data_IF_798359120336
#
_entry.id   IF_798359120336
#
_cell.length_a   1.000
_cell.length_b   1.000
_cell.length_c   1.000
_cell.angle_alpha   90.00
_cell.angle_beta   90.00
_cell.angle_gamma   90.00
#
_symmetry.space_group_name_H-M   'P 1'
#
loop_
_entity.id
_entity.type
_entity.pdbx_description
1 polymer ?
#
# COMPACT_ATOMS: atom_id res chain seq x y z
N UNK A 1 -4.49 -12.03 29.27
CA UNK A 1 -4.96 -12.87 28.73
C UNK A 1 -5.87 -12.20 27.53
N UNK A 2 -6.94 -11.01 27.38
CA UNK A 2 -7.81 -11.03 26.66
C UNK A 2 -6.71 -10.05 25.81
N UNK A 3 -5.70 -9.24 25.96
CA UNK A 3 -4.42 -8.55 25.48
C UNK A 3 -4.11 -9.43 24.14
N UNK A 4 -3.39 -10.41 24.74
CA UNK A 4 -2.43 -11.54 24.19
C UNK A 4 -3.61 -11.61 22.26
N UNK A 5 -5.00 -12.28 22.42
CA UNK A 5 -5.81 -12.67 21.85
C UNK A 5 -6.06 -11.60 20.81
N UNK A 6 -6.10 -10.72 20.92
CA UNK A 6 -6.45 -9.20 20.12
C UNK A 6 -5.21 -9.02 19.30
N UNK A 7 -4.22 -9.53 20.07
CA UNK A 7 -3.00 -8.66 18.74
C UNK A 7 -2.73 -10.30 18.03
N UNK A 8 -2.62 -11.24 18.25
CA UNK A 8 -2.73 -12.68 17.54
C UNK A 8 -3.49 -12.24 16.29
N UNK A 9 -5.19 -11.64 16.40
CA UNK A 9 -5.84 -11.97 15.61
C UNK A 9 -5.68 -10.72 14.29
N UNK A 10 -5.43 -9.69 15.30
CA UNK A 10 -4.80 -8.10 14.21
C UNK A 10 -3.74 -7.87 13.14
N UNK A 11 -2.63 -9.15 13.70
CA UNK A 11 -1.29 -9.54 13.31
C UNK A 11 -1.47 -10.21 12.02
N UNK A 12 -2.53 -11.68 12.81
CA UNK A 12 -2.97 -12.77 11.52
C UNK A 12 -3.70 -12.03 10.10
N UNK A 13 -4.70 -11.00 10.44
CA UNK A 13 -5.69 -10.08 9.64
C UNK A 13 -4.61 -9.25 8.84
N UNK A 14 -3.76 -8.71 9.11
CA UNK A 14 -2.38 -8.07 8.71
C UNK A 14 -1.55 -9.17 7.59
N UNK A 15 -1.76 -10.26 8.03
CA UNK A 15 -0.58 -11.45 7.49
C UNK A 15 -1.76 -12.04 6.07
N UNK A 16 -2.72 -12.15 6.62
CA UNK A 16 -4.13 -11.90 5.04
C UNK A 16 -4.06 -11.43 4.36
N UNK A 17 -4.60 -10.14 4.78
CA UNK A 17 -4.01 -8.81 3.51
C UNK A 17 -2.72 -8.75 2.60
N UNK A 18 -1.62 -8.92 3.78
CA UNK A 18 -0.16 -8.93 2.80
C UNK A 18 -0.18 -10.05 2.10
N UNK A 19 -0.85 -11.33 1.85
CA UNK A 19 -0.99 -12.80 1.29
C UNK A 19 -1.85 -12.22 -0.03
N UNK A 20 -3.10 -11.51 -0.14
CA UNK A 20 -3.91 -11.04 -0.61
C UNK A 20 -3.20 -9.87 -1.48
N UNK A 21 -2.85 -8.90 -1.03
CA UNK A 21 -1.92 -8.09 -1.87
C UNK A 21 -0.98 -8.34 -2.55
N UNK A 22 0.04 -9.40 -2.22
CA UNK A 22 1.02 -10.15 -3.04
C UNK A 22 0.57 -11.16 -4.40
N UNK A 23 -0.63 -11.58 -3.78
CA UNK A 23 -1.58 -12.70 -5.18
C UNK A 23 -1.78 -11.20 -6.21
N UNK A 24 -2.53 -10.57 -5.81
CA UNK A 24 -2.42 -9.29 -6.75
C UNK A 24 -1.45 -8.47 -7.38
N UNK A 25 -0.54 -8.22 -6.37
CA UNK A 25 0.70 -7.99 -7.44
C UNK A 25 1.52 -8.57 -8.47
N UNK A 26 1.04 -10.48 -8.10
CA UNK A 26 1.83 -11.33 -9.01
C UNK A 26 0.57 -10.99 -10.36
N UNK A 27 -0.59 -11.20 -10.06
CA UNK A 27 -1.80 -11.22 -11.41
C UNK A 27 -1.30 -10.03 -11.99
N UNK A 28 -1.26 -8.42 -10.86
CA UNK A 28 -0.90 -7.46 -12.21
C UNK A 28 0.33 -7.22 -12.67
N UNK A 29 1.03 -7.92 -12.56
CA UNK A 29 2.55 -8.19 -13.34
C UNK A 29 2.44 -8.76 -14.51
N UNK A 30 1.71 -10.20 -14.18
CA UNK A 30 1.45 -11.01 -15.15
C UNK A 30 1.20 -10.31 -16.49
N UNK A 31 -0.05 -10.17 -15.64
CA UNK A 31 -0.95 -9.10 -16.82
C UNK A 31 -0.58 -8.15 -17.84
N UNK A 32 0.81 -7.32 -16.70
CA UNK A 32 1.59 -5.96 -17.58
C UNK A 32 2.06 -6.47 -18.48
N UNK A 33 3.33 -7.34 -17.88
CA UNK A 33 3.98 -8.24 -18.81
C UNK A 33 3.13 -8.70 -20.77
N UNK A 34 1.90 -9.57 -20.35
CA UNK A 34 1.33 -9.87 -21.24
C UNK A 34 1.04 -9.11 -22.15
N UNK A 35 0.58 -7.97 -21.90
CA UNK A 35 0.15 -6.22 -22.16
C UNK A 35 1.08 -5.98 -22.90
N UNK A 36 2.36 -5.88 -22.44
CA UNK A 36 3.58 -5.14 -23.01
C UNK A 36 4.28 -6.22 -23.92
N UNK A 37 4.52 -7.21 -24.12
CA UNK A 37 4.71 -7.95 -25.14
C UNK A 37 3.84 -7.96 -26.38
N UNK A 38 2.40 -8.39 -26.21
CA UNK A 38 1.42 -8.39 -26.84
C UNK A 38 1.19 -6.93 -27.84
N UNK A 39 1.83 -5.89 -27.07
CA UNK A 39 1.88 -4.71 -27.61
C UNK A 39 3.09 -4.52 -28.90
N UNK A 40 4.14 -5.18 -27.96
CA UNK A 40 5.12 -5.27 -28.95
C UNK A 40 4.70 -5.96 -30.42
N UNK A 41 4.42 -7.40 -29.94
CA UNK A 41 4.57 -8.24 -31.27
C UNK A 41 3.39 -7.88 -32.18
N UNK A 42 2.59 -6.91 -31.81
CA UNK A 42 1.67 -6.68 -32.62
C UNK A 42 2.05 -5.13 -33.31
N UNK A 43 2.81 -4.33 -33.06
CA UNK A 43 3.14 -3.32 -33.34
C UNK A 43 4.49 -3.73 -34.48
N UNK A 44 5.35 -4.84 -34.44
CA UNK A 44 6.09 -5.13 -35.42
C UNK A 44 5.19 -5.66 -36.81
N UNK A 45 3.67 -6.67 -36.28
CA UNK A 45 2.68 -6.55 -37.38
C UNK A 45 2.21 -5.56 -38.47
N UNK A 46 2.87 -4.46 -37.31
CA UNK A 46 1.90 -2.84 -38.48
C UNK A 46 0.27 -3.06 -38.01
N UNK A 47 0.02 -3.62 -36.84
CA UNK A 47 -1.44 -3.61 -36.25
C UNK A 47 -1.15 -3.17 -34.80
N UNK A 48 -0.63 -1.56 -34.62
CA UNK A 48 -0.37 -1.50 -32.86
C UNK A 48 -1.97 -1.46 -32.10
N UNK A 49 -2.00 -2.21 -31.14
CA UNK A 49 -2.93 -2.22 -30.14
C UNK A 49 -2.71 -0.98 -29.18
N UNK A 50 -3.96 -0.35 -29.47
CA UNK A 50 -3.67 1.11 -28.47
C UNK A 50 -3.93 0.96 -27.19
N UNK A 51 -4.88 0.19 -27.02
CA UNK A 51 -5.46 -0.92 -25.48
C UNK A 51 -4.24 -1.38 -24.78
N UNK A 52 -3.34 -1.67 -25.39
CA UNK A 52 -1.98 -2.89 -24.84
C UNK A 52 -1.36 -1.43 -23.58
N UNK A 53 -0.67 -0.51 -24.23
CA UNK A 53 -0.34 0.81 -23.61
C UNK A 53 -1.03 1.33 -22.11
N UNK A 54 -2.31 1.69 -22.26
CA UNK A 54 -3.55 2.13 -21.43
C UNK A 54 -3.39 0.68 -20.30
N UNK A 55 -3.54 -0.49 -20.50
CA UNK A 55 -3.65 -1.83 -19.92
C UNK A 55 -2.50 -1.83 -18.97
N UNK A 56 -0.95 -1.64 -19.90
CA UNK A 56 0.01 -1.59 -18.66
C UNK A 56 0.19 -0.31 -17.88
N UNK A 57 -0.04 0.87 -17.95
CA UNK A 57 -0.32 1.60 -17.09
C UNK A 57 -1.00 1.84 -15.74
N UNK A 58 -2.32 1.07 -16.40
CA UNK A 58 -3.50 0.42 -15.50
C UNK A 58 -2.62 -0.40 -14.26
N UNK A 59 -2.00 -1.16 -14.89
CA UNK A 59 -1.85 -2.49 -13.90
C UNK A 59 -0.26 -1.75 -13.15
N UNK A 60 0.56 -0.92 -13.49
CA UNK A 60 1.53 -0.16 -13.24
C UNK A 60 0.96 0.70 -11.78
N UNK A 61 -0.06 1.57 -11.89
CA UNK A 61 -0.75 2.48 -10.80
C UNK A 61 -0.99 1.80 -9.63
N UNK A 62 -1.79 0.31 -10.38
CA UNK A 62 -2.22 -0.56 -9.25
C UNK A 62 -0.62 -0.95 -8.31
N UNK A 63 0.10 -1.95 -9.05
CA UNK A 63 1.06 -2.86 -8.16
C UNK A 63 1.82 -1.37 -8.04
N UNK A 64 2.40 0.07 -8.07
CA UNK A 64 2.75 0.80 -7.41
C UNK A 64 2.16 1.54 -6.01
N UNK A 65 0.78 1.19 -5.71
CA UNK A 65 0.19 1.77 -4.41
C UNK A 65 0.32 0.71 -3.43
N UNK A 66 0.03 -0.65 -4.58
CA UNK A 66 0.16 -2.15 -3.58
C UNK A 66 0.83 -2.20 -2.82
N UNK A 67 2.63 -2.08 -3.89
CA UNK A 67 3.88 -2.11 -3.66
C UNK A 67 4.19 -1.08 -2.34
N UNK A 68 3.80 -0.31 -2.21
CA UNK A 68 3.75 0.82 -1.21
C UNK A 68 3.19 0.33 -0.29
N UNK A 69 2.25 -0.21 0.11
CA UNK A 69 1.09 -1.03 1.36
C UNK A 69 2.16 -2.24 1.66
N UNK A 70 2.24 -3.11 0.85
CA UNK A 70 2.92 -4.28 1.16
C UNK A 70 4.70 -3.59 1.89
N UNK A 71 4.99 -2.66 1.10
CA UNK A 71 6.30 -1.84 2.05
C UNK A 71 6.25 -1.60 3.41
N UNK A 72 4.80 -0.92 3.40
CA UNK A 72 4.79 -0.40 4.62
C UNK A 72 4.89 -1.27 5.84
N UNK A 73 4.31 -2.39 5.86
CA UNK A 73 4.17 -3.48 6.42
C UNK A 73 6.06 -4.54 6.20
N UNK A 74 6.42 -4.72 5.61
CA UNK A 74 7.76 -5.51 5.35
C UNK A 74 8.68 -4.37 5.84
N UNK A 75 8.98 -3.21 5.63
CA UNK A 75 9.76 -1.94 6.32
C UNK A 75 9.21 -1.18 7.24
N UNK A 76 8.90 -1.83 8.30
CA UNK A 76 8.76 -1.15 9.54
C UNK A 76 10.42 -0.90 9.84
N UNK A 77 10.24 0.49 9.50
CA UNK A 77 11.13 2.01 9.08
C UNK A 77 12.73 0.77 9.71
N UNK A 78 13.22 0.14 8.63
CA UNK A 78 15.07 -0.20 8.95
C UNK A 78 15.67 1.01 9.08
N UNK A 79 15.51 2.32 8.77
CA UNK A 79 16.07 3.64 8.48
C UNK A 79 15.82 4.48 10.07
N UNK A 80 14.91 4.15 10.49
CA UNK A 80 14.34 4.43 11.96
C UNK A 80 15.53 3.58 13.27
N UNK A 81 15.09 2.49 12.25
CA UNK A 81 15.81 1.64 13.94
C UNK A 81 17.49 2.42 13.49
N UNK A 82 18.44 2.44 12.67
CA UNK A 82 19.77 2.99 12.89
C UNK A 82 19.62 4.26 13.85
N UNK A 83 18.88 5.09 13.58
CA UNK A 83 18.96 6.19 14.49
C UNK A 83 18.20 6.07 15.87
N UNK A 84 17.30 5.09 15.83
CA UNK A 84 16.79 4.79 17.27
C UNK A 84 17.86 3.81 18.12
N UNK A 85 18.49 3.28 18.02
CA UNK A 85 19.70 2.15 18.39
C UNK A 85 20.34 2.76 19.08
N UNK A 86 20.68 4.32 19.03
CA UNK A 86 21.65 5.39 19.59
C UNK A 86 20.45 5.67 20.70
N UNK A 87 19.56 5.77 20.69
CA UNK A 87 19.08 6.45 21.83
C UNK A 87 18.09 5.46 22.94
N UNK A 88 18.44 5.98 24.26
CA UNK A 88 17.59 5.27 25.50
C UNK A 88 16.32 4.37 25.36
N UNK A 89 15.80 3.73 25.56
CA UNK A 89 14.61 3.18 25.31
C UNK A 89 13.19 3.78 25.42
N UNK A 90 13.32 4.66 26.22
CA UNK A 90 12.33 5.55 26.54
C UNK A 90 12.00 6.38 25.55
N UNK A 91 13.39 7.06 24.65
CA UNK A 91 12.93 8.02 23.60
C UNK A 91 12.75 7.11 22.57
N UNK A 92 13.38 6.40 22.33
CA UNK A 92 13.03 5.09 21.47
C UNK A 92 11.66 4.81 21.45
N UNK A 93 10.74 4.72 22.62
CA UNK A 93 9.73 4.69 22.17
C UNK A 93 8.37 5.78 22.03
N UNK A 94 8.92 6.87 22.23
CA UNK A 94 8.03 8.27 21.75
C UNK A 94 8.44 8.77 20.40
N UNK A 95 10.19 8.20 19.66
CA UNK A 95 9.75 8.44 18.74
C UNK A 95 9.26 7.88 17.55
N UNK A 96 9.70 6.45 18.21
CA UNK A 96 8.31 5.67 17.19
C UNK A 96 7.14 6.04 17.35
N UNK A 97 6.22 6.38 18.23
CA UNK A 97 5.10 6.77 18.51
C UNK A 97 4.73 7.99 17.54
N UNK A 98 5.46 8.67 17.91
CA UNK A 98 5.31 9.85 16.85
C UNK A 98 5.38 9.93 15.52
N UNK A 99 6.40 8.87 15.22
CA UNK A 99 6.25 8.88 13.63
C UNK A 99 5.40 7.48 13.11
N UNK A 100 4.99 6.92 13.97
CA UNK A 100 3.69 6.21 13.47
C UNK A 100 2.27 6.71 13.48
N UNK A 101 2.53 8.08 14.47
CA UNK A 101 1.15 8.70 14.68
C UNK A 101 1.66 10.02 13.07
N UNK A 102 2.66 10.57 12.67
CA UNK A 102 2.60 10.87 11.77
C UNK A 102 2.14 10.50 10.44
N UNK A 103 2.90 9.34 10.19
CA UNK A 103 2.19 8.17 9.21
C UNK A 103 0.87 8.67 8.91
N UNK A 104 0.18 7.79 9.91
CA UNK A 104 -0.85 7.71 10.38
C UNK A 104 -1.96 9.00 9.65
N UNK A 105 -1.92 10.10 10.42
CA UNK A 105 -2.68 11.81 10.03
C UNK A 105 -1.93 11.42 8.46
N UNK A 106 -0.78 11.31 8.23
CA UNK A 106 -0.53 11.11 6.39
C UNK A 106 -1.47 10.89 5.69
N UNK A 107 -1.32 9.57 6.07
CA UNK A 107 -2.11 8.58 5.54
C UNK A 107 -3.72 9.01 5.57
N UNK A 108 -4.33 8.98 6.24
CA UNK A 108 -5.65 9.66 6.26
C UNK A 108 -5.87 10.70 5.43
N UNK A 109 -4.98 12.06 5.72
CA UNK A 109 -5.20 13.19 4.64
C UNK A 109 -4.98 12.85 3.12
N UNK A 110 -4.35 12.07 3.16
CA UNK A 110 -3.90 11.70 1.81
C UNK A 110 -5.35 10.91 1.14
N UNK A 111 -6.29 10.21 2.06
CA UNK A 111 -7.31 9.45 2.10
C UNK A 111 -8.53 10.17 1.75
N UNK A 112 -8.66 11.27 2.62
CA UNK A 112 -9.43 11.94 2.22
C UNK A 112 -9.39 13.14 1.40
N UNK A 113 -8.33 13.54 0.71
CA UNK A 113 -7.51 14.34 -0.67
C UNK A 113 -8.33 13.42 -1.50
N UNK A 114 -7.96 12.02 -1.90
CA UNK A 114 -8.69 10.59 -2.67
C UNK A 114 -10.40 10.89 -2.67
N UNK A 115 -10.63 10.89 -1.38
CA UNK A 115 -12.04 10.89 -1.68
C UNK A 115 -12.75 12.44 -2.12
N UNK A 116 -12.19 13.34 -1.66
CA UNK A 116 -12.26 14.52 -2.24
C UNK A 116 -12.34 14.35 -3.66
N UNK A 117 -11.13 14.17 -3.78
CA UNK A 117 -10.93 14.14 -5.41
C UNK A 117 -11.75 13.26 -6.66
N UNK A 118 -12.53 12.05 -5.73
CA UNK A 118 -12.97 10.62 -6.70
C UNK A 118 -14.46 11.66 -6.79
N UNK A 119 -14.94 12.39 -5.57
CA UNK A 119 -16.42 12.88 -5.62
C UNK A 119 -16.56 13.85 -6.18
N UNK A 120 -15.49 14.57 -7.28
CA UNK A 120 -15.45 15.57 -8.41
C UNK A 120 -16.32 15.34 -9.63
N UNK A 121 -17.18 15.97 -9.59
CA UNK A 121 -18.15 15.98 -11.00
C UNK A 121 -17.30 14.94 -12.87
N UNK A 122 -16.35 16.16 -12.50
CA UNK A 122 -15.30 16.07 -13.60
C UNK A 122 -14.52 14.58 -14.20
N UNK A 123 -14.53 13.73 -12.96
CA UNK A 123 -13.72 12.65 -12.93
C UNK A 123 -14.76 11.36 -13.33
N UNK A 124 -15.55 11.17 -13.41
CA UNK A 124 -17.08 10.51 -13.17
C UNK A 124 -17.23 10.81 -14.98
N UNK A 125 -16.95 11.52 -16.08
CA UNK A 125 -17.85 11.81 -17.11
C UNK A 125 -16.30 11.51 -18.14
N UNK A 126 -15.00 11.30 -17.55
CA UNK A 126 -13.88 10.97 -18.35
C UNK A 126 -13.95 9.32 -18.58
N UNK A 127 -13.91 9.00 -19.18
CA UNK A 127 -13.87 7.29 -20.09
C UNK A 127 -12.40 7.48 -20.60
N UNK A 128 -11.59 6.57 -20.56
CA UNK A 128 -10.06 6.44 -21.40
C UNK A 128 -10.52 6.40 -23.12
N UNK A 129 -9.41 6.85 -23.85
CA UNK A 129 -9.64 7.57 -25.07
C UNK A 129 -9.72 5.93 -25.67
N UNK A 130 -9.01 5.11 -25.68
CA UNK A 130 -8.92 3.83 -26.30
C UNK A 130 -9.42 2.75 -26.03
N UNK A 131 -9.64 2.29 -24.45
CA UNK A 131 -10.72 1.06 -23.64
C UNK A 131 -11.89 1.69 -23.84
N UNK A 132 -12.54 2.81 -23.71
CA UNK A 132 -13.68 3.48 -23.50
C UNK A 132 -14.38 3.07 -22.11
N UNK A 133 -13.32 2.38 -21.30
CA UNK A 133 -13.43 2.29 -19.53
C UNK A 133 -13.67 3.30 -18.29
N UNK A 134 -14.48 3.56 -17.95
CA UNK A 134 -14.48 5.04 -16.82
C UNK A 134 -13.07 4.77 -16.08
N UNK A 135 -12.48 5.59 -16.29
CA UNK A 135 -11.59 6.16 -15.60
C UNK A 135 -11.48 6.24 -13.94
N UNK A 136 -12.86 6.13 -13.69
CA UNK A 136 -13.09 5.50 -11.85
C UNK A 136 -12.17 4.11 -11.40
N UNK A 137 -12.23 3.03 -12.20
CA UNK A 137 -11.35 2.29 -11.67
C UNK A 137 -10.02 2.19 -11.39
N UNK A 138 -9.14 2.96 -12.95
CA UNK A 138 -8.01 3.19 -12.06
C UNK A 138 -7.59 3.82 -10.60
N UNK A 139 -8.82 5.28 -10.80
CA UNK A 139 -8.61 5.91 -9.20
C UNK A 139 -8.67 4.86 -7.63
N UNK A 140 -9.77 4.20 -7.90
CA UNK A 140 -10.31 3.42 -7.42
C UNK A 140 -8.91 2.11 -6.31
N UNK A 141 -7.86 2.20 -7.09
CA UNK A 141 -6.49 1.95 -5.96
C UNK A 141 -5.98 2.41 -5.46
N UNK A 142 -6.36 4.26 -5.23
CA UNK A 142 -5.33 5.06 -4.62
C UNK A 142 -6.49 4.53 -2.66
N UNK A 143 -7.83 4.91 -2.71
CA UNK A 143 -8.21 4.51 -1.18
C UNK A 143 -8.10 2.86 -0.96
N UNK A 144 -8.42 1.89 -2.26
CA UNK A 144 -7.75 0.48 -1.73
C UNK A 144 -6.35 0.59 -1.07
N UNK A 145 -5.53 0.94 -1.23
CA UNK A 145 -4.50 1.12 -1.01
C UNK A 145 -4.02 1.69 0.44
N UNK A 146 -5.00 2.72 0.56
CA UNK A 146 -4.58 3.63 1.45
C UNK A 146 -4.94 2.79 3.06
N UNK A 147 -6.32 1.85 2.57
CA UNK A 147 -7.52 1.24 3.25
C UNK A 147 -6.43 -0.03 3.99
N UNK A 148 -5.45 -0.42 3.33
CA UNK A 148 -4.42 -1.86 3.50
C UNK A 148 -3.23 -0.92 4.49
N UNK A 149 -2.92 0.25 4.00
CA UNK A 149 -1.83 0.66 4.49
C UNK A 149 -2.64 1.64 6.37
N UNK A 150 -3.12 1.80 6.47
CA UNK A 150 -4.26 1.84 7.73
C UNK A 150 -4.23 0.41 8.59
N UNK A 151 -4.44 -0.14 8.14
CA UNK A 151 -4.08 -1.64 8.66
C UNK A 151 -3.22 -2.03 9.06
N UNK A 152 -2.25 -1.71 8.60
CA UNK A 152 -0.44 -1.84 8.62
C UNK A 152 0.19 -1.36 9.34
N UNK A 153 -0.12 -0.23 9.50
CA UNK A 153 0.10 0.71 10.41
C UNK A 153 -0.14 0.94 11.70
N UNK A 154 -2.05 0.57 12.05
CA UNK A 154 -2.33 -0.16 13.05
C UNK A 154 -1.53 -1.29 13.69
N UNK A 155 -1.29 -2.32 13.05
CA UNK A 155 -0.68 -3.64 13.33
C UNK A 155 0.91 -3.38 14.09
N UNK A 156 1.19 -2.26 13.21
CA UNK A 156 2.96 -1.87 13.98
C UNK A 156 3.09 -0.92 14.32
N UNK A 157 2.47 -0.51 14.96
CA UNK A 157 1.96 0.48 16.23
C UNK A 157 1.72 -0.82 17.61
N UNK A 158 1.05 -1.30 17.44
CA UNK A 158 1.05 -2.55 18.48
C UNK A 158 2.02 -3.21 18.74
N UNK A 159 2.43 -3.94 17.58
CA UNK A 159 3.80 -4.52 17.75
C UNK A 159 4.82 -3.81 18.36
N UNK A 160 5.27 -2.78 17.68
CA UNK A 160 6.06 -1.21 18.46
C UNK A 160 5.79 -1.12 19.81
N UNK A 161 4.88 -1.23 20.39
CA UNK A 161 4.26 -1.27 21.71
C UNK A 161 5.03 -2.39 22.61
N UNK A 162 4.98 -3.82 22.41
CA UNK A 162 4.78 -5.20 22.76
C UNK A 162 6.77 -5.28 22.86
N UNK A 163 7.37 -5.29 21.82
CA UNK A 163 8.79 -5.18 21.39
C UNK A 163 9.58 -4.22 22.92
N UNK A 164 9.15 -3.10 23.09
CA UNK A 164 9.59 -2.07 24.11
C UNK A 164 9.59 -2.94 25.62
N UNK A 165 8.50 -3.05 25.30
CA UNK A 165 8.03 -3.64 27.44
C UNK A 165 8.50 -5.22 27.02
N UNK A 166 8.35 -5.94 26.52
CA UNK A 166 9.88 -7.19 26.48
C UNK A 166 11.71 -6.79 26.15
N UNK A 167 12.13 -5.57 26.08
CA UNK A 167 13.44 -5.24 26.54
C UNK A 167 13.65 -4.30 27.65
N UNK A 168 12.31 -3.72 28.29
CA UNK A 168 12.61 -2.97 29.21
C UNK A 168 12.49 -3.79 30.60
N UNK A 169 11.55 -5.38 30.98
CA UNK A 169 12.17 -6.57 31.43
C UNK A 169 13.51 -6.91 31.47
N UNK A 170 14.23 -6.56 31.00
CA UNK A 170 15.58 -7.22 30.98
C UNK A 170 17.02 -6.63 31.26
N UNK A 171 16.52 -5.23 31.83
CA UNK A 171 17.33 -4.09 32.27
C UNK A 171 16.50 -3.91 34.10
#
# INVERSE_FOLDING_TARGET
>A
MIEGVNLKIINKLSDIIFSIEKLIAIILASVLLISLASGVLFRTLKSPLFWSDELAIFCLIWMTFIGGSMGLKKNASPSITIVTDLLSQNAKKVVLFVGNLILLVFIGYLLFLAYQWISMPNIKVQTSTAMNIPKLYFYLCIPVSFVFMVIHVFNNLFLSFKTIDEAGDLN
#
